data_IF_030209584350
#
_entry.id   IF_030209584350
#
_cell.length_a   1.000
_cell.length_b   1.000
_cell.length_c   1.000
_cell.angle_alpha   90.00
_cell.angle_beta   90.00
_cell.angle_gamma   90.00
#
_symmetry.space_group_name_H-M   'P 1'
#
loop_
_entity.id
_entity.type
_entity.pdbx_description
1 polymer ?
#
# COMPACT_ATOMS: atom_id res chain seq x y z
N UNK A 1 1.77 5.44 -18.67
CA UNK A 1 3.17 5.28 -19.01
C UNK A 1 4.32 3.99 -18.47
N UNK A 2 4.47 3.27 -18.43
CA UNK A 2 5.42 2.27 -17.84
C UNK A 2 6.72 2.71 -17.20
N UNK A 3 7.20 3.42 -18.04
CA UNK A 3 8.61 4.37 -17.97
C UNK A 3 8.30 5.86 -17.18
N UNK A 4 8.87 6.33 -16.23
CA UNK A 4 9.19 7.92 -16.37
C UNK A 4 9.97 8.50 -17.31
N UNK A 5 9.59 8.54 -18.49
CA UNK A 5 10.33 9.03 -19.97
C UNK A 5 11.28 10.47 -19.38
N UNK A 6 10.26 11.12 -19.36
CA UNK A 6 11.15 12.58 -18.54
C UNK A 6 12.44 12.10 -17.81
N UNK A 7 12.13 11.56 -16.69
CA UNK A 7 13.46 11.17 -15.72
C UNK A 7 14.52 10.29 -16.45
N UNK A 8 13.95 9.49 -16.96
CA UNK A 8 14.79 8.46 -18.61
C UNK A 8 15.58 9.09 -18.82
N UNK A 9 15.15 9.65 -19.87
CA UNK A 9 15.83 10.48 -21.05
C UNK A 9 16.71 11.78 -20.20
N UNK A 10 16.58 12.32 -19.00
CA UNK A 10 17.25 13.74 -18.52
C UNK A 10 18.67 13.39 -17.84
N UNK A 11 18.16 11.84 -17.24
CA UNK A 11 19.02 11.13 -15.72
C UNK A 11 20.55 10.46 -16.77
N UNK A 12 19.68 9.64 -17.43
CA UNK A 12 20.52 8.32 -18.38
C UNK A 12 20.61 8.49 -19.44
N UNK A 13 20.35 10.12 -20.38
CA UNK A 13 20.09 10.00 -21.97
C UNK A 13 19.90 8.71 -22.77
N UNK A 14 18.78 8.31 -22.10
CA UNK A 14 18.56 6.55 -22.80
C UNK A 14 18.22 7.07 -24.39
N UNK A 15 18.53 5.70 -25.32
CA UNK A 15 18.02 6.32 -26.54
C UNK A 15 16.17 5.28 -26.61
N UNK A 16 15.73 5.73 -27.63
CA UNK A 16 13.85 5.58 -27.49
C UNK A 16 13.88 3.96 -28.02
N UNK A 17 14.93 3.31 -28.60
CA UNK A 17 14.35 1.94 -28.35
C UNK A 17 14.44 1.48 -26.97
N UNK A 18 14.62 1.80 -26.37
CA UNK A 18 14.74 1.21 -24.71
C UNK A 18 13.09 1.52 -24.13
N UNK A 19 12.39 2.60 -24.90
CA UNK A 19 11.09 2.86 -24.57
C UNK A 19 10.27 1.40 -25.20
N UNK A 20 10.68 1.10 -26.17
CA UNK A 20 9.83 0.18 -27.29
C UNK A 20 10.26 -1.52 -26.61
N UNK A 21 11.44 -1.35 -26.06
CA UNK A 21 11.63 -2.82 -25.57
C UNK A 21 10.95 -2.64 -24.33
N UNK A 22 10.59 -1.90 -23.15
CA UNK A 22 9.61 -2.15 -22.19
C UNK A 22 8.48 -2.09 -22.90
N UNK A 23 7.79 -1.73 -23.84
CA UNK A 23 6.58 -2.18 -24.04
C UNK A 23 6.27 -3.28 -24.94
N UNK A 24 7.53 -4.15 -25.06
CA UNK A 24 7.82 -5.53 -25.83
C UNK A 24 7.88 -6.35 -24.69
N UNK A 25 8.34 -5.95 -23.48
CA UNK A 25 7.92 -6.88 -21.76
C UNK A 25 6.91 -6.76 -21.49
N UNK A 26 6.48 -6.06 -21.23
CA UNK A 26 4.89 -5.98 -20.80
C UNK A 26 4.09 -6.17 -21.54
N UNK A 27 4.01 -6.40 -22.61
CA UNK A 27 3.21 -7.27 -24.00
C UNK A 27 3.78 -9.00 -24.12
N UNK A 28 4.99 -9.19 -23.31
CA UNK A 28 5.18 -10.51 -23.36
C UNK A 28 4.32 -11.28 -21.97
N UNK A 29 4.57 -10.04 -20.69
CA UNK A 29 4.10 -10.20 -19.63
C UNK A 29 2.70 -10.40 -19.41
N UNK A 30 1.82 -9.81 -20.35
CA UNK A 30 0.40 -9.68 -20.19
C UNK A 30 -0.13 -11.10 -21.16
N UNK A 31 0.93 -11.81 -21.30
CA UNK A 31 0.45 -13.28 -22.19
C UNK A 31 0.34 -13.99 -21.13
N UNK A 32 1.28 -14.01 -20.25
CA UNK A 32 1.77 -15.10 -19.27
C UNK A 32 0.55 -14.47 -17.91
N UNK A 33 -0.28 -13.68 -17.99
CA UNK A 33 -0.56 -13.50 -17.48
C UNK A 33 -1.08 -11.94 -16.21
N UNK A 34 0.06 -11.28 -16.39
CA UNK A 34 0.90 -10.52 -15.25
C UNK A 34 -0.04 -8.61 -15.89
N UNK A 35 -0.46 -7.96 -15.50
CA UNK A 35 -0.82 -6.87 -15.91
C UNK A 35 0.05 -6.27 -15.13
N UNK A 36 0.42 -5.04 -15.77
CA UNK A 36 1.78 -3.45 -15.28
C UNK A 36 0.15 -2.32 -15.31
N UNK A 37 -0.11 -1.99 -14.14
CA UNK A 37 -1.00 -0.71 -13.88
C UNK A 37 -0.33 0.31 -14.14
N UNK A 38 -0.23 1.50 -14.83
CA UNK A 38 0.03 2.59 -15.04
C UNK A 38 -1.36 3.27 -13.86
N UNK A 39 -0.56 4.51 -13.78
CA UNK A 39 -1.66 5.58 -13.16
C UNK A 39 -3.39 5.40 -13.64
N UNK A 40 -4.24 5.39 -12.84
CA UNK A 40 -5.48 5.15 -12.97
C UNK A 40 -6.36 4.39 -12.70
N UNK A 41 -7.69 4.04 -13.57
CA UNK A 41 -8.88 2.87 -12.53
C UNK A 41 -8.17 1.94 -12.95
N UNK A 42 -8.57 0.42 -12.76
CA UNK A 42 -8.70 -0.77 -13.77
C UNK A 42 -9.34 -1.18 -12.99
N UNK A 43 -10.27 -2.17 -14.03
CA UNK A 43 -11.48 -3.01 -13.21
C UNK A 43 -10.84 -4.43 -13.96
N UNK A 44 -11.12 -5.30 -12.72
CA UNK A 44 -11.31 -7.18 -13.40
C UNK A 44 -12.27 -8.03 -12.89
N UNK A 45 -12.92 -8.80 -13.86
CA UNK A 45 -13.62 -9.26 -13.49
C UNK A 45 -12.96 -10.59 -13.01
N UNK A 46 -13.43 -11.08 -11.99
CA UNK A 46 -12.47 -12.53 -11.35
C UNK A 46 -13.15 -13.67 -12.01
N UNK A 47 -12.24 -15.07 -11.55
CA UNK A 47 -12.80 -16.38 -12.46
C UNK A 47 -13.92 -16.46 -11.53
N UNK A 48 -14.14 -16.05 -10.22
CA UNK A 48 -15.17 -15.95 -9.17
C UNK A 48 -16.70 -15.39 -9.19
N UNK A 49 -16.45 -14.28 -10.59
CA UNK A 49 -17.55 -13.28 -11.02
C UNK A 49 -17.32 -12.61 -9.84
N UNK A 50 -16.36 -11.76 -8.76
CA UNK A 50 -16.48 -10.64 -8.20
C UNK A 50 -15.82 -9.58 -9.24
N UNK A 51 -16.38 -8.44 -8.57
CA UNK A 51 -15.71 -6.91 -9.70
C UNK A 51 -14.55 -6.71 -8.57
N UNK A 52 -13.55 -6.67 -9.53
CA UNK A 52 -12.46 -5.51 -8.68
C UNK A 52 -11.95 -4.36 -9.20
N UNK A 53 -12.32 -3.14 -8.66
CA UNK A 53 -11.48 -1.65 -9.16
C UNK A 53 -10.49 -1.73 -7.97
N UNK A 54 -9.55 -1.46 -8.88
CA UNK A 54 -8.01 -0.89 -8.68
C UNK A 54 -7.58 0.14 -8.89
N UNK A 55 -7.41 1.74 -8.03
CA UNK A 55 -7.05 2.37 -8.20
C UNK A 55 -5.36 2.36 -8.08
N UNK A 56 -4.38 2.44 -9.05
CA UNK A 56 -3.03 2.68 -9.16
C UNK A 56 -2.20 4.51 -9.68
N UNK A 57 -1.73 4.40 -8.93
CA UNK A 57 -0.37 5.62 -9.07
C UNK A 57 1.05 4.98 -8.22
N UNK A 58 1.95 5.28 -9.47
CA UNK A 58 3.48 5.62 -9.01
C UNK A 58 4.12 6.27 -8.54
N UNK A 59 3.37 7.56 -8.08
CA UNK A 59 3.97 8.62 -7.81
C UNK A 59 4.06 9.10 -6.37
N UNK A 60 5.17 9.97 -6.16
CA UNK A 60 5.23 9.77 -4.70
C UNK A 60 6.03 11.35 -4.52
N UNK A 61 5.78 12.15 -3.61
CA UNK A 61 6.72 13.20 -2.93
C UNK A 61 8.01 12.86 -3.23
N UNK A 62 8.72 13.91 -3.99
CA UNK A 62 10.19 13.90 -4.07
C UNK A 62 11.03 13.89 -2.45
N UNK A 63 11.37 11.87 -2.37
CA UNK A 63 12.02 11.53 -0.96
C UNK A 63 13.40 11.03 -2.04
N UNK A 64 14.25 12.19 -2.17
CA UNK A 64 15.66 11.54 -2.54
C UNK A 64 15.25 12.07 -4.62
N UNK A 65 16.16 10.73 -5.49
CA UNK A 65 15.78 11.45 -6.84
C UNK A 65 15.97 10.59 -7.79
N UNK A 66 14.57 9.78 -7.38
CA UNK A 66 14.38 8.60 -8.69
C UNK A 66 12.99 9.13 -9.12
N UNK A 67 12.59 7.77 -10.10
CA UNK A 67 11.83 7.84 -10.81
C UNK A 67 9.98 8.11 -10.40
N UNK A 68 9.17 8.81 -11.07
CA UNK A 68 8.11 8.84 -10.21
C UNK A 68 8.16 9.52 -9.10
N UNK A 69 9.11 10.72 -8.67
CA UNK A 69 8.61 11.99 -7.74
C UNK A 69 8.68 13.33 -8.30
N UNK A 70 7.58 13.98 -7.61
CA UNK A 70 7.33 15.14 -8.28
C UNK A 70 7.69 16.22 -6.44
N UNK A 71 7.96 17.31 -7.06
CA UNK A 71 8.04 18.39 -5.86
C UNK A 71 6.54 19.18 -5.98
N UNK A 72 6.00 19.27 -6.91
CA UNK A 72 5.08 20.05 -6.69
C UNK A 72 3.60 19.22 -6.76
N UNK A 73 2.60 19.54 -5.59
CA UNK A 73 1.75 18.05 -5.26
C UNK A 73 1.08 17.58 -6.27
N UNK A 74 0.64 16.28 -6.48
CA UNK A 74 -0.01 15.37 -7.40
C UNK A 74 -1.59 15.23 -7.05
N UNK A 75 -2.33 15.10 -8.40
CA UNK A 75 -3.84 15.33 -7.92
C UNK A 75 -4.11 13.51 -8.30
N UNK A 76 -3.81 12.79 -7.07
CA UNK A 76 -4.97 11.33 -7.13
C UNK A 76 -6.09 11.62 -7.66
N UNK A 77 -6.72 11.20 -8.42
CA UNK A 77 -7.65 10.84 -8.86
C UNK A 77 -8.59 9.76 -8.65
N UNK A 78 -8.70 9.02 -7.39
CA UNK A 78 -9.29 7.75 -6.85
C UNK A 78 -10.79 8.39 -6.91
N UNK A 79 -11.54 7.26 -7.43
CA UNK A 79 -13.06 7.89 -7.54
C UNK A 79 -13.30 7.18 -6.09
N UNK A 80 -14.43 7.20 -5.75
CA UNK A 80 -15.12 6.78 -4.62
C UNK A 80 -15.85 5.36 -4.94
N UNK A 81 -16.06 4.19 -4.14
CA UNK A 81 -15.87 2.45 -4.63
C UNK A 81 -15.00 1.99 -5.31
N UNK A 82 -13.55 2.48 -5.07
CA UNK A 82 -12.72 2.26 -5.29
C UNK A 82 -12.33 0.67 -4.38
N UNK A 83 -12.43 -0.25 -4.62
CA UNK A 83 -12.07 -1.67 -3.23
C UNK A 83 -10.32 -1.38 -3.12
N UNK A 84 -9.53 -1.20 -3.80
CA UNK A 84 -8.14 -1.24 -3.45
C UNK A 84 -7.30 0.31 -4.36
N UNK A 85 -6.91 1.21 -3.85
CA UNK A 85 -5.73 1.97 -4.06
C UNK A 85 -4.46 1.13 -3.85
N UNK A 86 -3.78 1.56 -4.90
CA UNK A 86 -1.79 0.96 -4.83
C UNK A 86 -1.23 2.06 -5.37
N UNK A 87 -0.75 3.14 -4.11
CA UNK A 87 0.50 3.79 -4.43
C UNK A 87 1.56 3.49 -4.37
N UNK A 88 2.79 3.92 -4.56
CA UNK A 88 4.24 3.82 -4.37
C UNK A 88 4.41 4.28 -2.79
N UNK A 89 3.89 5.09 -2.75
CA UNK A 89 4.46 6.01 -0.92
C UNK A 89 3.26 6.03 -0.54
N UNK A 90 3.48 6.21 0.98
CA UNK A 90 2.17 6.15 2.14
C UNK A 90 1.81 7.66 2.11
N UNK A 91 0.57 8.07 2.39
CA UNK A 91 -0.28 9.00 2.80
C UNK A 91 0.61 9.55 3.93
N UNK A 92 0.07 10.84 4.07
CA UNK A 92 0.37 11.36 5.29
C UNK A 92 -0.30 10.97 7.14
N UNK A 93 0.70 11.02 7.88
CA UNK A 93 0.32 10.38 8.95
C UNK A 93 -0.04 8.82 9.19
N UNK A 94 0.02 8.05 8.33
CA UNK A 94 -0.73 6.44 8.19
C UNK A 94 0.99 6.01 7.74
N UNK A 95 1.53 4.99 8.29
CA UNK A 95 2.55 3.90 8.19
C UNK A 95 3.59 4.63 7.40
N UNK A 96 4.32 5.92 7.83
CA UNK A 96 5.18 7.31 6.76
C UNK A 96 6.46 7.14 7.92
N UNK A 97 6.35 6.55 8.87
CA UNK A 97 7.42 7.05 9.47
C UNK A 97 8.86 6.48 9.23
N UNK A 98 9.59 7.09 8.84
CA UNK A 98 11.36 7.18 8.24
C UNK A 98 12.18 6.81 8.94
N UNK A 99 12.31 6.04 9.90
CA UNK A 99 13.31 5.88 10.86
C UNK A 99 14.79 6.42 10.76
N UNK A 100 14.95 6.10 9.13
CA UNK A 100 16.74 6.62 8.76
C UNK A 100 16.70 8.65 9.40
N UNK A 101 15.87 9.00 9.14
CA UNK A 101 15.81 10.50 8.87
C UNK A 101 15.01 11.23 10.16
N UNK A 102 14.26 10.25 11.25
CA UNK A 102 13.37 10.73 11.92
C UNK A 102 12.25 11.68 11.79
N UNK A 103 11.87 11.53 10.35
CA UNK A 103 10.68 12.44 9.67
C UNK A 103 9.72 11.27 9.15
N UNK A 104 8.72 11.96 9.04
CA UNK A 104 7.23 11.63 8.25
C UNK A 104 7.37 11.30 6.73
N UNK A 105 7.57 10.54 5.67
CA UNK A 105 7.51 10.97 4.37
C UNK A 105 6.33 10.39 3.28
N UNK A 106 4.89 10.82 4.32
CA UNK A 106 3.91 10.79 3.67
C UNK A 106 2.88 11.73 3.29
N UNK A 107 2.44 11.25 1.95
CA UNK A 107 1.61 12.49 1.39
C UNK A 107 0.47 13.16 1.39
N UNK A 108 0.38 14.40 1.70
CA UNK A 108 -0.59 14.82 2.47
C UNK A 108 -2.02 15.05 1.23
N UNK A 109 -1.77 15.29 -0.39
CA UNK A 109 -2.71 15.31 -0.86
C UNK A 109 -3.02 14.01 -1.69
N UNK A 110 -2.09 12.81 -1.47
CA UNK A 110 -2.77 11.17 -1.37
C UNK A 110 -3.73 11.62 0.13
N UNK A 111 -3.24 11.51 1.25
CA UNK A 111 -4.32 11.48 2.39
C UNK A 111 -5.36 12.47 2.27
N UNK A 112 -5.20 13.66 1.50
CA UNK A 112 -7.07 14.21 1.06
C UNK A 112 -7.58 13.33 0.23
N UNK A 113 -6.96 12.84 -0.68
CA UNK A 113 -7.18 11.88 -2.04
C UNK A 113 -8.55 10.95 -1.33
N UNK A 114 -7.33 9.96 -0.45
CA UNK A 114 -7.75 8.34 0.07
C UNK A 114 -9.11 9.32 0.88
N UNK A 115 -8.84 10.16 1.78
CA UNK A 115 -9.84 10.78 2.66
C UNK A 115 -11.09 10.97 1.69
N UNK A 116 -11.26 11.44 1.10
CA UNK A 116 -12.20 11.53 0.16
C UNK A 116 -13.22 10.53 -1.13
N UNK A 117 -11.68 9.50 -1.32
CA UNK A 117 -12.64 8.17 -1.57
C UNK A 117 -13.15 7.16 -1.15
N UNK A 118 -12.41 7.34 0.08
CA UNK A 118 -12.36 6.45 1.18
C UNK A 118 -12.59 4.44 0.73
N UNK A 119 -11.34 3.82 0.08
CA UNK A 119 -11.49 2.49 -0.36
C UNK A 119 -11.22 1.80 0.77
N UNK A 120 -11.30 0.37 0.53
CA UNK A 120 -11.72 -0.49 1.43
C UNK A 120 -10.14 -1.16 1.85
N UNK A 121 -9.22 -1.10 0.66
CA UNK A 121 -7.77 -0.86 1.02
C UNK A 121 -6.81 -0.56 0.76
N UNK A 122 -6.18 0.71 1.54
CA UNK A 122 -5.37 1.37 0.75
C UNK A 122 -3.51 0.23 0.64
N UNK A 123 -2.95 0.01 -0.12
CA UNK A 123 -1.96 -0.92 -0.10
C UNK A 123 -0.33 0.43 -1.12
N UNK A 124 0.65 0.26 -0.19
CA UNK A 124 1.74 1.35 -0.30
C UNK A 124 2.84 0.64 0.48
N UNK A 125 4.04 1.33 -0.07
CA UNK A 125 5.32 0.72 0.27
C UNK A 125 6.57 1.98 0.78
N UNK A 126 7.16 2.13 0.02
CA UNK A 126 8.86 3.05 0.12
C UNK A 126 9.45 3.38 1.26
N UNK A 127 8.35 2.94 2.53
CA UNK A 127 9.00 3.51 3.87
C UNK A 127 8.84 1.91 4.77
N UNK A 128 10.66 1.31 4.49
CA UNK A 128 10.62 -0.14 4.74
C UNK A 128 10.44 -0.16 6.54
N UNK A 129 10.93 0.94 7.16
CA UNK A 129 10.57 0.98 8.67
C UNK A 129 9.28 1.42 9.51
N UNK A 130 8.44 1.44 8.48
CA UNK A 130 7.15 1.75 9.00
C UNK A 130 6.01 0.54 8.25
N UNK A 131 6.27 -0.63 8.00
CA UNK A 131 5.15 -1.76 7.67
C UNK A 131 4.66 -2.27 8.97
N UNK A 132 3.10 -2.59 8.75
CA UNK A 132 2.10 -2.21 9.22
C UNK A 132 0.60 -2.31 8.47
N UNK A 133 -0.08 -2.05 9.42
CA UNK A 133 -1.33 -1.63 8.84
C UNK A 133 -1.94 -0.77 10.22
N UNK A 134 -3.25 0.04 9.36
CA UNK A 134 -3.54 0.53 10.21
C UNK A 134 -5.17 0.83 9.78
N UNK A 135 -5.68 -0.19 10.24
CA UNK A 135 -7.29 -0.15 10.12
C UNK A 135 -8.00 1.11 10.55
N UNK A 136 -8.60 1.87 9.69
CA UNK A 136 -9.28 3.45 9.94
C UNK A 136 -10.89 3.25 9.84
N UNK A 137 -11.53 4.07 11.01
CA UNK A 137 -12.83 4.46 10.85
C UNK A 137 -12.77 5.91 10.70
N UNK A 138 -13.55 6.30 9.38
CA UNK A 138 -13.93 7.69 8.96
C UNK A 138 -14.49 8.62 9.87
N UNK A 139 -14.47 9.64 10.26
CA UNK A 139 -15.61 10.45 10.98
C UNK A 139 -15.14 11.83 9.77
N UNK A 140 -16.00 11.88 8.93
CA UNK A 140 -16.49 12.97 7.79
C UNK A 140 -15.07 12.56 6.57
N UNK A 141 -14.05 13.30 6.70
CA UNK A 141 -12.68 13.01 5.77
C UNK A 141 -11.51 13.08 7.20
N UNK A 142 -11.78 12.82 8.12
CA UNK A 142 -10.71 12.75 9.67
C UNK A 142 -11.23 11.27 9.74
N UNK A 143 -9.77 11.54 10.34
CA UNK A 143 -9.94 9.77 11.23
C UNK A 143 -10.59 9.72 12.46
N UNK A 144 -11.26 8.60 13.29
CA UNK A 144 -12.05 8.31 14.38
C UNK A 144 -10.86 7.28 15.32
N UNK A 145 -10.12 8.21 15.79
CA UNK A 145 -8.67 7.41 16.32
C UNK A 145 -9.38 6.34 17.38
N UNK A 146 -10.56 6.27 18.29
CA UNK A 146 -11.26 5.37 19.16
C UNK A 146 -11.40 4.25 18.47
N UNK A 147 -12.07 4.38 17.38
CA UNK A 147 -12.60 3.36 16.61
C UNK A 147 -11.82 2.56 15.62
N UNK A 148 -10.25 3.30 15.44
CA UNK A 148 -9.28 2.84 14.45
C UNK A 148 -8.46 2.05 15.49
N UNK A 149 -7.83 1.24 14.71
CA UNK A 149 -6.26 0.17 15.34
C UNK A 149 -4.95 0.38 14.32
N UNK A 150 -3.89 0.35 14.70
CA UNK A 150 -2.43 0.53 14.45
C UNK A 150 -2.11 -0.91 14.87
N UNK A 151 -1.38 -1.66 13.88
CA UNK A 151 -0.50 -2.51 14.20
C UNK A 151 0.95 -2.62 12.93
N UNK A 152 1.89 -2.11 13.51
CA UNK A 152 3.01 -2.27 13.51
C UNK A 152 4.49 -2.69 13.85
N UNK A 153 5.63 -2.34 13.15
CA UNK A 153 6.48 -2.88 13.79
C UNK A 153 6.87 -3.10 15.31
N UNK A 154 6.54 -1.55 15.62
CA UNK A 154 6.84 -1.07 17.01
C UNK A 154 5.90 -2.02 18.21
N UNK A 155 5.25 -2.50 17.57
CA UNK A 155 3.85 -3.81 18.11
C UNK A 155 3.63 -5.12 18.15
N UNK A 156 5.02 -5.55 17.07
CA UNK A 156 5.09 -6.51 16.61
C UNK A 156 6.66 -7.00 17.15
N UNK A 157 7.33 -6.47 17.02
CA UNK A 157 8.99 -6.39 17.57
C UNK A 157 9.00 -6.12 19.17
N UNK A 158 9.33 -6.63 20.12
CA UNK A 158 9.66 -6.48 21.13
C UNK A 158 10.91 -5.54 21.55
N UNK A 159 10.21 -4.26 22.23
CA UNK A 159 10.46 -3.52 22.98
C UNK A 159 11.04 -3.41 24.14
N UNK A 160 12.21 -3.91 24.63
CA UNK A 160 12.73 -3.68 26.18
C UNK A 160 12.49 -2.83 26.88
N UNK A 161 12.49 -1.42 25.73
CA UNK A 161 12.42 -0.26 27.21
C UNK A 161 11.70 0.35 26.80
N UNK A 162 10.40 -0.15 26.15
CA UNK A 162 8.82 0.86 26.35
C UNK A 162 7.78 -0.68 26.66
N UNK A 163 8.13 -1.98 26.81
CA UNK A 163 7.32 -3.09 27.11
C UNK A 163 7.60 -3.89 28.29
N UNK A 164 7.24 -4.16 28.93
CA UNK A 164 7.20 -5.15 30.40
C UNK A 164 7.54 -6.23 29.61
N UNK A 165 7.91 -7.19 30.55
CA UNK A 165 8.53 -8.76 30.33
C UNK A 165 7.65 -9.48 29.45
N UNK A 166 5.89 -9.49 30.03
CA UNK A 166 5.08 -10.43 29.59
C UNK A 166 4.85 -9.93 28.66
N UNK A 167 4.31 -8.24 28.15
CA UNK A 167 4.07 -7.95 26.85
C UNK A 167 5.09 -8.03 25.85
N UNK A 168 6.63 -8.28 26.12
CA UNK A 168 7.53 -8.34 25.58
C UNK A 168 7.49 -10.08 25.11
N UNK A 169 7.17 -11.04 25.87
CA UNK A 169 7.25 -12.14 25.78
C UNK A 169 5.97 -12.63 24.84
N UNK A 170 4.81 -11.91 24.93
CA UNK A 170 3.17 -12.52 24.26
C UNK A 170 3.99 -11.65 22.86
N UNK A 171 4.37 -10.67 22.65
CA UNK A 171 5.01 -10.26 21.35
C UNK A 171 5.81 -11.11 20.78
N UNK A 172 6.93 -11.47 21.56
CA UNK A 172 7.76 -12.97 20.64
C UNK A 172 7.30 -13.81 20.40
N UNK A 173 6.07 -14.51 21.01
CA UNK A 173 5.16 -15.69 20.88
C UNK A 173 4.74 -15.65 19.63
N UNK A 174 3.59 -14.42 19.73
CA UNK A 174 2.87 -13.69 18.20
C UNK A 174 3.92 -13.94 17.17
N UNK A 175 5.41 -13.40 17.02
CA UNK A 175 6.18 -13.31 16.16
C UNK A 175 6.97 -15.00 15.81
N UNK A 176 6.81 -15.65 16.95
CA UNK A 176 7.58 -16.80 16.45
C UNK A 176 6.30 -17.70 15.73
N UNK A 177 5.25 -17.61 16.26
CA UNK A 177 3.79 -18.16 15.16
C UNK A 177 3.82 -17.75 13.82
N UNK A 178 3.81 -16.06 13.63
CA UNK A 178 4.11 -15.56 12.70
C UNK A 178 4.99 -15.87 11.60
N UNK A 179 6.21 -16.48 12.17
CA UNK A 179 7.27 -17.12 11.41
C UNK A 179 7.07 -18.09 10.94
N UNK A 180 6.54 -19.15 11.60
CA UNK A 180 5.47 -20.46 10.88
C UNK A 180 4.50 -20.15 9.86
N UNK A 181 4.41 -19.15 9.75
CA UNK A 181 3.47 -18.70 8.87
C UNK A 181 3.66 -17.77 7.85
N UNK A 182 3.65 -18.45 6.61
CA UNK A 182 4.06 -17.71 5.31
C UNK A 182 3.71 -16.07 4.95
N UNK A 183 2.67 -15.53 5.60
CA UNK A 183 2.03 -14.43 5.78
C UNK A 183 1.48 -14.32 6.82
N UNK A 184 1.69 -12.89 7.22
CA UNK A 184 0.44 -11.88 7.87
C UNK A 184 -1.04 -12.09 7.35
N UNK A 185 -1.87 -12.64 8.05
CA UNK A 185 -3.19 -12.83 7.47
C UNK A 185 -4.22 -11.73 8.12
N UNK A 186 -5.14 -11.48 7.02
CA UNK A 186 -6.33 -10.40 7.85
C UNK A 186 -7.38 -10.79 6.80
N UNK A 187 -8.38 -10.83 7.97
CA UNK A 187 -9.70 -11.05 6.91
C UNK A 187 -10.90 -10.05 7.52
N UNK A 188 -10.85 -9.30 6.36
CA UNK A 188 -11.74 -8.12 6.40
C UNK A 188 -13.45 -8.13 6.18
N UNK A 189 -13.86 -9.64 6.27
CA UNK A 189 -15.23 -10.01 6.16
C UNK A 189 -16.07 -9.97 7.01
N UNK A 190 -15.64 -9.84 8.43
CA UNK A 190 -16.48 -10.53 9.78
C UNK A 190 -15.76 -9.46 10.90
N UNK A 191 -16.30 -9.83 11.79
CA UNK A 191 -16.22 -8.95 13.49
C UNK A 191 -15.56 -7.93 13.62
N UNK A 192 -14.33 -7.61 13.98
CA UNK A 192 -13.84 -6.31 14.70
C UNK A 192 -13.14 -6.22 13.42
N UNK A 193 -12.20 -6.26 12.67
CA UNK A 193 -11.63 -6.45 11.03
C UNK A 193 -12.73 -5.70 10.06
N UNK A 194 -13.69 -6.06 10.32
CA UNK A 194 -14.76 -6.03 9.01
C UNK A 194 -14.85 -4.50 8.49
N UNK A 195 -14.11 -4.87 6.66
CA UNK A 195 -14.47 -3.49 6.31
C UNK A 195 -15.46 -3.04 5.54
N UNK A 196 -16.34 -2.15 5.77
CA UNK A 196 -17.20 -1.08 4.94
C UNK A 196 -17.07 -0.31 4.35
N UNK A 197 -17.22 -0.13 3.04
CA UNK A 197 -17.25 0.41 1.65
C UNK A 197 -17.43 2.02 2.04
N UNK A 198 -16.71 3.10 2.42
CA UNK A 198 -16.71 4.29 2.30
C UNK A 198 -16.96 4.50 3.92
N UNK A 199 -16.54 3.74 5.25
CA UNK A 199 -16.58 3.94 6.41
C UNK A 199 -15.45 3.50 7.14
N UNK A 200 -15.24 2.12 6.58
CA UNK A 200 -12.88 2.05 7.13
C UNK A 200 -12.77 1.84 5.87
N UNK A 201 -11.47 2.08 5.92
CA UNK A 201 -10.11 1.43 4.86
C UNK A 201 -9.10 0.97 6.10
N UNK A 202 -8.48 -0.35 5.35
CA UNK A 202 -7.30 -0.77 5.85
C UNK A 202 -5.80 -0.24 5.05
N UNK A 203 -4.86 0.35 6.06
CA UNK A 203 -4.07 0.78 5.25
C UNK A 203 -2.92 -0.22 5.73
N UNK A 204 -2.14 -0.68 4.80
CA UNK A 204 -1.50 -1.47 4.20
C UNK A 204 0.03 -1.11 3.98
N UNK A 205 0.97 -0.90 4.80
CA UNK A 205 2.42 -0.40 4.41
C UNK A 205 3.27 -2.43 4.14
N UNK A 206 3.12 -2.66 2.97
CA UNK A 206 3.65 -4.25 2.28
C UNK A 206 4.85 -4.01 2.23
N UNK A 207 6.03 -2.90 2.49
CA UNK A 207 6.99 -2.63 2.11
C UNK A 207 7.90 -4.16 2.74
N UNK A 208 8.47 -5.14 1.71
CA UNK A 208 8.83 -6.41 2.22
C UNK A 208 10.42 -6.78 2.69
N UNK A 209 11.11 -5.91 2.53
CA UNK A 209 12.13 -4.98 2.17
C UNK A 209 12.97 -4.22 3.91
N UNK A 210 13.45 -4.65 4.95
CA UNK A 210 14.25 -3.91 5.63
C UNK A 210 15.37 -2.56 5.32
N UNK A 211 15.72 -1.63 5.79
CA UNK A 211 16.90 -0.81 5.57
C UNK A 211 17.79 -0.71 4.70
N UNK A 212 18.42 -2.18 5.34
CA UNK A 212 19.33 -3.02 4.61
C UNK A 212 18.99 -4.38 3.61
N UNK A 213 17.94 -3.97 3.06
CA UNK A 213 17.83 -4.52 1.69
C UNK A 213 17.16 -6.05 1.71
N UNK A 214 17.09 -6.95 3.00
CA UNK A 214 16.78 -8.05 3.67
C UNK A 214 15.16 -7.96 3.70
N UNK A 215 14.86 -9.26 2.87
CA UNK A 215 13.34 -9.35 2.85
C UNK A 215 12.49 -10.19 4.20
N UNK A 216 12.87 -9.12 5.58
CA UNK A 216 12.33 -9.56 6.53
C UNK A 216 11.04 -9.34 7.15
N UNK A 217 10.67 -8.98 6.26
CA UNK A 217 9.13 -8.55 6.53
C UNK A 217 7.87 -9.32 6.06
N UNK A 218 6.49 -10.34 6.88
CA UNK A 218 6.15 -11.14 6.27
C UNK A 218 5.19 -10.23 5.03
N UNK A 219 4.67 -10.65 3.80
CA UNK A 219 3.69 -10.76 2.95
C UNK A 219 2.81 -10.40 3.48
N UNK A 220 1.71 -9.60 3.13
CA UNK A 220 0.27 -9.63 3.85
C UNK A 220 -0.94 -10.59 2.72
N UNK A 221 -1.09 -11.49 3.53
CA UNK A 221 -2.49 -12.13 2.91
C UNK A 221 -3.88 -11.20 3.87
N UNK A 222 -5.08 -10.90 2.47
CA UNK A 222 -6.01 -10.13 2.71
C UNK A 222 -7.04 -10.93 2.33
N UNK A 223 -8.06 -11.02 3.09
CA UNK A 223 -9.68 -11.49 2.84
C UNK A 223 -10.59 -10.26 2.70
N UNK A 224 -11.08 -10.13 1.66
CA UNK A 224 -12.32 -9.01 1.80
C UNK A 224 -13.33 -9.70 0.56
N UNK A 225 -14.46 -8.80 0.63
CA UNK A 225 -15.72 -8.68 0.20
C UNK A 225 -15.52 -7.83 -0.69
N UNK A 226 -15.92 -8.33 -1.94
CA UNK A 226 -15.99 -7.50 -3.55
C UNK A 226 -17.99 -7.30 -3.94
N UNK A 227 -17.88 -6.80 -4.44
CA UNK A 227 -19.25 -6.74 -5.31
C UNK A 227 -18.97 -7.83 -6.35
N UNK A 228 -20.46 -8.68 -6.60
CA UNK A 228 -20.50 -9.33 -7.80
C UNK A 228 -20.27 -8.55 -9.19
N UNK A 229 -19.69 -8.89 -10.65
CA UNK A 229 -19.97 -8.12 -11.44
C UNK A 229 -21.64 -8.31 -12.49
N UNK A 230 -22.20 -7.42 -12.56
CA UNK A 230 -23.21 -7.35 -13.15
C UNK A 230 -23.02 -8.48 -14.41
N UNK A 231 -24.15 -9.61 -14.73
CA UNK A 231 -24.17 -10.15 -16.04
C UNK A 231 -23.97 -9.38 -17.23
N UNK A 232 -23.21 -10.28 -17.89
CA UNK A 232 -23.09 -9.63 -19.53
C UNK A 232 -24.05 -9.90 -20.22
#
# INVERSE_FOLDING_TARGET
MALHDDYWLNEFGGPADTLDEVKTILQKAEKDGVRYLNEGVHVFTLQNGALLKVYASPWTPSYGGWAFQYDNGHDFNIPKETDVAITHGPPQGICDFAGMTGSHAGCPDLRAAVARAKPKIHCFGHIHEAWGTHHVTWKGNGIDEELSRKVGLKGLRPNRVTQNEEEANATRVKLIEMSKQRAAHLDLTHGDSRVVQGKQTLFVNAAIMDIRYRPIQLPWLIDVDLARASPV
#
